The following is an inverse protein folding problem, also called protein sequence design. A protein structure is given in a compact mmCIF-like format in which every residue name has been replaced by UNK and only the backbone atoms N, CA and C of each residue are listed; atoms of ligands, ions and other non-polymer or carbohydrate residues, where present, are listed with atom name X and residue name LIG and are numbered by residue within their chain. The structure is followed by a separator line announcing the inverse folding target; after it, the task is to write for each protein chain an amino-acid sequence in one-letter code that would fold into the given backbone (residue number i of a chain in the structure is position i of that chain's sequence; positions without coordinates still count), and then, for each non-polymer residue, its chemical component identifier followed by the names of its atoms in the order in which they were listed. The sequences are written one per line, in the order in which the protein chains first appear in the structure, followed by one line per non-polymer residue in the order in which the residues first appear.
data_IF_595493608100
#
_entry.id   IF_595493608100
#
_cell.length_a   1.000
_cell.length_b   1.000
_cell.length_c   1.000
_cell.angle_alpha   90.00
_cell.angle_beta   90.00
_cell.angle_gamma   90.00
#
_symmetry.space_group_name_H-M   'P 1'
#
loop_
_entity.id
_entity.type
_entity.pdbx_description
1 polymer ?
#
# COMPACT_ATOMS: atom_id res chain seq x y z
N UNK A 1 6.46 9.14 32.76
CA UNK A 1 7.00 7.99 32.02
C UNK A 1 6.55 8.32 30.70
N UNK A 2 8.18 7.81 30.19
CA UNK A 2 7.68 7.58 28.59
C UNK A 2 8.04 6.03 28.30
N UNK A 3 7.13 5.44 27.83
CA UNK A 3 7.38 4.26 27.04
C UNK A 3 8.45 4.03 25.75
N UNK A 4 9.48 3.40 25.84
CA UNK A 4 10.01 3.31 24.81
C UNK A 4 9.46 2.44 23.61
N UNK A 5 8.82 3.15 22.87
CA UNK A 5 8.18 2.45 21.58
C UNK A 5 9.46 1.85 20.75
N UNK A 6 9.28 0.42 20.07
CA UNK A 6 10.36 -0.21 19.31
C UNK A 6 10.20 0.40 17.89
N UNK A 7 11.19 0.56 17.21
CA UNK A 7 10.54 1.43 15.93
C UNK A 7 11.39 0.21 14.98
N UNK A 8 11.05 0.85 13.69
CA UNK A 8 11.73 -0.14 12.31
C UNK A 8 12.14 0.87 11.45
N UNK A 9 12.70 1.08 11.10
CA UNK A 9 13.61 1.97 9.89
C UNK A 9 13.84 1.29 8.82
N UNK A 10 12.84 1.76 7.60
CA UNK A 10 12.54 0.98 6.39
C UNK A 10 13.14 2.19 5.62
N UNK A 11 14.29 1.56 4.57
CA UNK A 11 14.96 2.24 3.65
C UNK A 11 14.09 1.89 1.93
N UNK A 12 13.29 3.00 1.35
CA UNK A 12 13.06 3.00 0.36
C UNK A 12 13.86 3.78 -0.89
N UNK A 13 14.81 2.83 -2.08
CA UNK A 13 15.03 3.38 -3.05
C UNK A 13 13.92 3.18 -4.26
N UNK A 14 14.35 4.15 -5.18
CA UNK A 14 13.29 3.70 -6.57
C UNK A 14 14.54 3.44 -7.68
N UNK A 15 13.70 3.08 -8.65
CA UNK A 15 14.78 3.15 -9.67
C UNK A 15 16.27 3.78 -10.18
N UNK A 16 15.23 5.49 -9.93
CA UNK A 16 15.99 6.65 -10.67
C UNK A 16 17.07 6.85 -9.39
N UNK A 17 17.33 5.98 -8.69
CA UNK A 17 18.07 6.37 -7.47
C UNK A 17 18.29 7.13 -6.79
N UNK A 18 16.75 7.83 -6.34
CA UNK A 18 16.44 8.54 -4.88
C UNK A 18 16.34 7.54 -3.52
N UNK A 19 16.77 8.03 -2.83
CA UNK A 19 16.55 6.89 -1.65
C UNK A 19 15.89 7.82 -0.20
N UNK A 20 15.34 7.03 0.30
CA UNK A 20 14.36 7.42 1.96
C UNK A 20 14.47 6.79 3.12
N UNK A 21 14.77 7.38 4.07
CA UNK A 21 14.13 5.98 5.13
C UNK A 21 12.96 6.59 6.21
N UNK A 22 12.47 5.48 6.02
CA UNK A 22 11.13 6.08 7.20
C UNK A 22 10.94 5.03 8.12
N UNK A 23 10.70 5.88 9.59
CA UNK A 23 10.90 5.10 10.90
C UNK A 23 9.41 4.80 11.21
N UNK A 24 8.77 3.65 11.56
CA UNK A 24 7.65 3.48 11.92
C UNK A 24 7.74 2.66 13.12
N UNK A 25 6.28 2.54 14.14
CA UNK A 25 6.89 1.92 15.26
C UNK A 25 6.47 0.21 14.81
N UNK A 26 6.95 -0.58 15.29
CA UNK A 26 7.27 -1.85 14.75
C UNK A 26 6.18 -2.71 15.37
N UNK A 27 5.66 -2.49 16.10
CA UNK A 27 4.10 -3.15 17.14
C UNK A 27 3.04 -3.01 15.75
N UNK A 28 3.21 -1.35 15.39
CA UNK A 28 2.51 -1.28 14.52
C UNK A 28 2.28 -2.00 13.03
N UNK A 29 4.08 -2.73 12.74
CA UNK A 29 4.10 -3.06 11.39
C UNK A 29 3.64 -4.50 11.86
N UNK A 30 3.85 -5.46 13.01
CA UNK A 30 3.63 -6.48 12.94
C UNK A 30 1.55 -6.88 13.27
N UNK A 31 0.93 -5.46 13.70
CA UNK A 31 -0.18 -5.68 13.42
C UNK A 31 -0.66 -5.91 12.14
N UNK A 32 -0.47 -5.43 11.31
CA UNK A 32 -0.55 -5.56 9.79
C UNK A 32 -0.19 -6.59 9.17
N UNK A 33 0.64 -7.03 10.00
CA UNK A 33 1.44 -8.23 8.90
C UNK A 33 0.66 -9.74 9.09
N UNK A 34 0.67 -10.32 8.05
CA UNK A 34 -0.17 -11.45 7.86
C UNK A 34 0.95 -12.78 7.25
N UNK A 35 0.39 -13.85 8.54
CA UNK A 35 1.85 -15.04 8.31
C UNK A 35 2.72 -14.97 8.61
N UNK A 36 4.13 -15.19 7.75
CA UNK A 36 4.94 -15.28 7.91
C UNK A 36 5.81 -14.29 7.05
N UNK A 37 5.01 -12.89 7.18
CA UNK A 37 5.96 -12.06 6.28
C UNK A 37 6.65 -11.64 7.12
N UNK A 38 7.81 -10.72 6.08
CA UNK A 38 9.02 -9.79 6.58
C UNK A 38 8.32 -8.30 6.94
N UNK A 39 9.04 -7.77 7.34
CA UNK A 39 8.29 -6.41 7.70
C UNK A 39 8.39 -5.67 6.26
N UNK A 40 9.43 -5.81 5.66
CA UNK A 40 9.45 -5.33 3.99
C UNK A 40 8.47 -6.08 3.35
N UNK A 41 7.93 -6.72 3.09
CA UNK A 41 7.11 -7.09 2.49
C UNK A 41 5.41 -6.51 2.82
N UNK A 42 5.15 -6.55 4.49
CA UNK A 42 3.78 -6.47 5.27
C UNK A 42 4.27 -4.56 4.13
N UNK A 43 5.39 -4.17 4.92
CA UNK A 43 5.25 -2.44 4.05
C UNK A 43 4.71 -2.24 2.89
N UNK A 44 5.66 -3.48 1.96
CA UNK A 44 5.51 -3.33 0.24
C UNK A 44 3.79 -3.22 0.36
N UNK A 45 2.95 -4.37 0.93
CA UNK A 45 1.96 -4.71 0.64
C UNK A 45 1.02 -3.37 1.58
N UNK A 46 1.14 -2.64 2.85
CA UNK A 46 0.65 -1.57 2.67
C UNK A 46 0.83 -0.62 1.52
N UNK A 47 1.76 -0.22 1.44
CA UNK A 47 1.63 1.06 -0.05
C UNK A 47 0.86 0.46 -0.90
N UNK A 48 1.04 -1.06 -1.78
CA UNK A 48 -0.02 -0.97 -2.62
C UNK A 48 -1.28 -0.88 -2.40
N UNK A 49 -1.58 -1.42 -1.19
CA UNK A 49 -3.44 -1.18 -0.96
C UNK A 49 -3.58 0.43 -0.58
N UNK A 50 -1.97 1.11 -0.12
CA UNK A 50 -2.84 2.44 0.15
C UNK A 50 -3.07 3.32 -1.52
N UNK A 51 -2.04 2.75 -2.44
CA UNK A 51 -2.41 3.41 -3.70
C UNK A 51 -3.25 2.91 -4.33
N UNK A 52 -3.79 1.64 -4.11
CA UNK A 52 -5.25 1.49 -4.57
C UNK A 52 -6.12 2.21 -4.11
N UNK A 53 -6.39 1.66 -2.86
CA UNK A 53 -7.04 2.73 -2.10
C UNK A 53 -7.40 4.43 -2.84
N UNK A 54 -6.66 4.84 -2.72
CA UNK A 54 -6.55 6.52 -3.30
C UNK A 54 -7.41 6.57 -4.72
N UNK A 55 -6.28 5.41 -5.81
CA UNK A 55 -6.94 5.77 -7.12
C UNK A 55 -8.60 5.46 -7.07
N UNK A 56 -8.79 4.20 -6.23
CA UNK A 56 -9.78 3.88 -6.35
C UNK A 56 -11.02 5.41 -6.07
N UNK A 57 -10.38 5.55 -4.80
CA UNK A 57 -11.40 6.97 -4.23
C UNK A 57 -11.81 7.87 -5.15
N UNK A 58 -10.35 8.13 -6.27
CA UNK A 58 -10.35 9.29 -6.64
C UNK A 58 -11.33 9.25 -8.15
N UNK A 59 -10.82 8.12 -8.55
CA UNK A 59 -11.28 7.84 -9.79
C UNK A 59 -12.93 7.32 -9.30
N UNK A 60 -13.39 6.71 -8.59
CA UNK A 60 -15.01 6.44 -8.51
C UNK A 60 -15.53 7.19 -7.86
N UNK A 61 -15.29 8.14 -7.18
CA UNK A 61 -15.75 9.27 -6.02
C UNK A 61 -15.40 10.73 -6.27
N UNK A 62 -14.39 11.10 -7.29
CA UNK A 62 -13.87 12.45 -7.66
C UNK A 62 -15.09 12.78 -8.42
N UNK A 63 -14.97 14.10 -8.79
CA UNK A 63 -15.79 14.28 -9.53
C UNK A 63 -15.27 14.63 -11.12
N UNK A 64 -13.83 15.05 -11.20
CA UNK A 64 -12.71 15.23 -11.75
C UNK A 64 -11.80 14.14 -12.47
N UNK A 65 -12.38 13.00 -12.65
CA UNK A 65 -11.54 11.72 -13.00
C UNK A 65 -11.18 11.73 -14.81
N UNK A 66 -9.92 12.33 -15.26
CA UNK A 66 -9.78 12.36 -16.23
C UNK A 66 -9.57 10.73 -17.11
N UNK A 67 -8.80 10.14 -18.44
CA UNK A 67 -8.51 8.94 -18.75
C UNK A 67 -7.46 8.83 -18.49
N UNK A 68 -6.08 9.39 -18.34
CA UNK A 68 -4.85 9.42 -17.82
C UNK A 68 -4.70 8.76 -16.19
N UNK A 69 -6.27 9.23 -15.07
CA UNK A 69 -6.12 8.88 -13.63
C UNK A 69 -6.62 7.49 -14.00
N UNK A 70 -7.69 6.95 -14.76
CA UNK A 70 -8.30 6.03 -14.80
C UNK A 70 -7.36 4.85 -15.37
N UNK A 71 -6.89 5.36 -16.46
CA UNK A 71 -5.78 4.63 -16.82
C UNK A 71 -4.52 4.02 -15.77
N UNK A 72 -4.35 4.78 -14.72
CA UNK A 72 -2.81 4.64 -13.54
C UNK A 72 -3.86 3.61 -12.66
N UNK A 73 -5.46 4.08 -12.87
CA UNK A 73 -6.22 3.26 -11.47
C UNK A 73 -6.32 1.84 -11.88
N UNK A 74 -6.31 1.68 -13.16
CA UNK A 74 -6.41 0.41 -14.00
C UNK A 74 -5.26 -0.43 -13.87
N UNK A 75 -4.22 -0.19 -13.97
CA UNK A 75 -2.64 -0.33 -13.87
C UNK A 75 -2.26 -1.05 -12.25
N UNK A 76 -3.22 0.16 -11.63
CA UNK A 76 -2.41 -0.37 -9.92
C UNK A 76 -3.56 -1.57 -9.31
N UNK A 77 -4.66 -1.85 -10.35
CA UNK A 77 -5.26 -2.61 -9.68
C UNK A 77 -5.22 -4.40 -10.35
N UNK A 78 -4.45 -4.27 -11.61
CA UNK A 78 -3.72 -5.08 -12.04
C UNK A 78 -2.69 -5.74 -11.36
N UNK A 79 -1.65 -4.42 -10.67
CA UNK A 79 -0.71 -4.85 -9.82
C UNK A 79 -0.95 -5.05 -8.81
N UNK A 80 -1.93 -4.82 -8.13
CA UNK A 80 -2.51 -5.38 -6.61
C UNK A 80 -2.92 -6.75 -6.79
N UNK A 81 -3.99 -7.20 -7.88
CA UNK A 81 -4.21 -8.56 -8.16
C UNK A 81 -2.95 -9.71 -8.77
N UNK A 82 -1.96 -9.14 -8.65
CA UNK A 82 -0.68 -9.94 -9.55
C UNK A 82 0.20 -10.60 -7.57
N UNK A 83 0.47 -9.32 -7.28
CA UNK A 83 0.80 -9.26 -5.80
C UNK A 83 0.10 -10.28 -4.92
N UNK A 84 -1.16 -9.76 -4.44
CA UNK A 84 -2.27 -10.18 -3.43
C UNK A 84 -3.03 -11.30 -4.06
N UNK A 85 -2.67 -11.89 -5.63
CA UNK A 85 -3.37 -13.14 -5.98
C UNK A 85 -5.21 -12.80 -5.81
N UNK A 86 -5.41 -11.67 -5.12
CA UNK A 86 -6.74 -11.46 -5.45
C UNK A 86 -7.22 -10.53 -5.92
N UNK A 87 -8.62 -9.82 -6.50
CA UNK A 87 -8.68 -8.33 -6.68
C UNK A 87 -8.88 -7.34 -5.48
N UNK A 88 -8.93 -6.05 -5.63
CA UNK A 88 -9.19 -5.14 -4.90
C UNK A 88 -10.14 -5.38 -4.22
N UNK A 89 -11.63 -5.51 -5.07
CA UNK A 89 -12.93 -5.76 -4.72
C UNK A 89 -12.95 -6.88 -3.34
N UNK A 90 -12.28 -8.09 -3.91
CA UNK A 90 -12.52 -9.06 -2.88
C UNK A 90 -11.39 -8.74 -1.88
N UNK A 91 -10.41 -8.29 -2.10
CA UNK A 91 -9.64 -8.13 -0.68
C UNK A 91 -10.17 -7.04 0.20
N UNK A 92 -10.74 -5.96 -0.24
CA UNK A 92 -11.31 -4.94 0.48
C UNK A 92 -13.25 -5.17 1.15
N UNK A 93 -13.56 -6.51 0.62
CA UNK A 93 -15.14 -6.69 0.57
C UNK A 93 -15.82 -5.76 -0.47
N UNK A 94 -15.69 -4.92 -0.87
CA UNK A 94 -16.49 -3.82 -2.41
C UNK A 94 -16.99 -4.68 -2.91
N UNK A 95 -17.76 -5.19 -3.15
CA UNK A 95 -18.84 -5.84 -4.18
C UNK A 95 -19.55 -5.08 -4.86
N UNK A 96 -19.64 -5.20 -6.01
CA UNK A 96 -20.24 -4.09 -7.18
C UNK A 96 -20.93 -4.69 -8.02
#
# INVERSE_FOLDING_TARGET
MTDEVETTTFSISSEDGATDDVTVPSGLVDLVAEGDQTDAETIGDVMLLSFASRAHHIVHHGEDADPELEAQEERVMDLFEERFGVTFGEATGHQH
#
